data_IF_708757255710
#
_entry.id   IF_708757255710
#
_cell.length_a   1.000
_cell.length_b   1.000
_cell.length_c   1.000
_cell.angle_alpha   90.00
_cell.angle_beta   90.00
_cell.angle_gamma   90.00
#
_symmetry.space_group_name_H-M   'P 1'
#
loop_
_entity.id
_entity.type
_entity.pdbx_description
1 polymer ?
#
# COMPACT_ATOMS: atom_id res chain seq x y z
N UNK A 1 -27.38 4.24 -66.39
CA UNK A 1 -27.00 3.62 -65.49
C UNK A 1 -26.73 4.92 -64.34
N UNK A 2 -26.96 4.43 -63.22
CA UNK A 2 -27.25 5.05 -61.51
C UNK A 2 -28.42 5.53 -61.61
N UNK A 3 -29.13 5.03 -60.76
CA UNK A 3 -30.53 5.30 -59.91
C UNK A 3 -29.63 6.11 -59.02
N UNK A 4 -30.73 6.72 -58.31
CA UNK A 4 -30.96 7.93 -56.75
C UNK A 4 -31.64 6.72 -55.82
N UNK A 5 -31.20 6.20 -54.22
CA UNK A 5 -31.98 5.62 -53.70
C UNK A 5 -31.56 6.25 -52.28
N UNK A 6 -32.92 7.10 -51.71
CA UNK A 6 -33.68 7.08 -50.65
C UNK A 6 -33.57 6.13 -49.97
N UNK A 7 -33.02 6.20 -48.35
CA UNK A 7 -34.19 5.23 -47.43
C UNK A 7 -33.98 5.78 -46.18
N UNK A 8 -35.42 6.35 -45.79
CA UNK A 8 -35.71 6.67 -44.63
C UNK A 8 -36.54 5.45 -44.12
N UNK A 9 -35.91 5.04 -42.79
CA UNK A 9 -35.86 3.88 -41.61
C UNK A 9 -37.60 4.62 -41.18
N UNK A 10 -38.43 3.07 -41.16
CA UNK A 10 -39.89 3.16 -40.74
C UNK A 10 -39.96 2.88 -39.24
N UNK A 11 -40.85 3.79 -38.46
CA UNK A 11 -41.22 2.99 -37.19
C UNK A 11 -42.48 2.28 -37.28
N UNK A 12 -42.34 1.09 -36.45
CA UNK A 12 -43.39 0.19 -36.46
C UNK A 12 -44.10 0.13 -34.79
N UNK A 13 -45.31 0.35 -34.92
CA UNK A 13 -45.89 0.41 -33.42
C UNK A 13 -46.44 -0.77 -33.05
N UNK A 14 -46.97 -0.75 -31.98
CA UNK A 14 -47.87 -1.86 -30.94
C UNK A 14 -48.57 -1.59 -29.60
N UNK A 15 -49.94 -2.33 -29.75
CA UNK A 15 -51.05 -1.73 -29.76
C UNK A 15 -51.77 -0.83 -28.30
N UNK A 16 -52.81 0.13 -28.66
CA UNK A 16 -53.79 0.04 -27.17
C UNK A 16 -55.24 -0.84 -27.68
N UNK A 17 -55.85 -1.05 -26.28
CA UNK A 17 -57.27 -0.80 -26.09
C UNK A 17 -57.44 -1.67 -24.19
N UNK A 18 -57.58 -0.95 -23.41
CA UNK A 18 -58.28 -0.30 -22.46
C UNK A 18 -59.12 -1.49 -21.78
N UNK A 19 -59.24 -1.11 -20.64
CA UNK A 19 -60.58 -0.43 -19.90
C UNK A 19 -60.14 0.21 -18.71
N UNK A 20 -60.36 1.39 -18.59
CA UNK A 20 -60.60 2.43 -17.33
C UNK A 20 -61.35 1.71 -16.17
N UNK A 21 -60.87 2.28 -14.86
CA UNK A 21 -61.94 2.31 -13.78
C UNK A 21 -61.32 3.92 -13.37
N UNK A 22 -62.13 4.61 -13.18
CA UNK A 22 -61.98 5.91 -12.37
C UNK A 22 -62.42 5.80 -11.67
N UNK A 23 -61.65 6.03 -10.39
CA UNK A 23 -61.23 6.10 -8.61
C UNK A 23 -60.65 7.41 -8.66
N UNK A 24 -61.43 8.36 -8.10
CA UNK A 24 -61.09 9.43 -7.16
C UNK A 24 -59.73 10.39 -7.55
N UNK A 25 -59.41 11.31 -8.00
CA UNK A 25 -57.95 12.15 -8.08
C UNK A 25 -57.42 12.36 -6.24
N UNK A 26 -56.62 11.59 -6.07
CA UNK A 26 -56.43 12.65 -4.87
C UNK A 26 -54.61 13.13 -5.83
N UNK A 27 -54.15 14.67 -5.84
CA UNK A 27 -53.27 15.13 -6.64
C UNK A 27 -51.71 15.66 -5.41
N UNK A 28 -50.67 14.67 -6.03
CA UNK A 28 -49.90 14.72 -5.52
C UNK A 28 -48.84 14.32 -6.69
N UNK A 29 -48.88 15.40 -8.16
CA UNK A 29 -47.93 15.34 -9.09
C UNK A 29 -46.98 16.35 -8.83
N UNK A 30 -45.80 15.94 -8.01
CA UNK A 30 -44.37 16.78 -8.23
C UNK A 30 -43.60 15.76 -8.23
N UNK A 31 -43.24 15.68 -9.45
CA UNK A 31 -41.77 14.92 -9.14
C UNK A 31 -40.50 16.17 -8.23
N UNK A 32 -39.85 15.93 -7.48
CA UNK A 32 -38.70 17.13 -6.69
C UNK A 32 -38.51 17.79 -8.10
N UNK A 33 -38.74 18.95 -8.02
CA UNK A 33 -37.85 20.08 -8.80
C UNK A 33 -36.22 19.81 -8.25
N UNK A 34 -35.18 19.10 -8.51
CA UNK A 34 -33.94 18.91 -8.20
C UNK A 34 -33.21 20.37 -8.23
N UNK A 35 -33.32 20.95 -7.72
CA UNK A 35 -32.23 22.53 -7.79
C UNK A 35 -31.27 22.02 -8.46
N UNK A 36 -30.65 22.31 -9.74
CA UNK A 36 -29.57 22.27 -10.15
C UNK A 36 -27.87 23.08 -9.10
N UNK A 37 -29.24 24.24 -7.66
CA UNK A 37 -27.91 23.78 -6.89
C UNK A 37 -27.23 22.92 -5.78
N UNK A 38 -26.23 23.02 -5.60
CA UNK A 38 -25.49 21.72 -4.68
C UNK A 38 -26.46 21.77 -3.12
N UNK A 39 -26.73 20.37 -2.94
CA UNK A 39 -27.72 19.93 -2.19
C UNK A 39 -26.62 20.81 -0.53
N UNK A 40 -25.13 21.29 -0.41
CA UNK A 40 -24.51 21.62 0.54
C UNK A 40 -25.04 23.46 0.50
N UNK A 41 -25.16 24.23 -0.93
CA UNK A 41 -25.20 25.86 -0.72
C UNK A 41 -26.20 26.27 0.23
N UNK A 42 -27.28 25.68 1.17
CA UNK A 42 -27.79 25.78 2.46
C UNK A 42 -27.36 25.59 3.76
N UNK A 43 -26.04 24.45 3.67
CA UNK A 43 -25.50 24.56 4.79
C UNK A 43 -24.15 25.11 5.33
N UNK A 44 -23.94 25.29 4.38
CA UNK A 44 -22.37 26.42 4.39
C UNK A 44 -22.33 27.94 2.77
N UNK A 45 -21.72 28.48 3.96
CA UNK A 45 -21.47 30.12 3.00
C UNK A 45 -20.35 29.47 2.33
N UNK A 46 -19.80 30.05 0.88
CA UNK A 46 -19.04 30.06 0.02
C UNK A 46 -17.07 30.18 1.09
N UNK A 47 -17.26 31.68 1.81
CA UNK A 47 -16.60 31.71 3.12
C UNK A 47 -15.82 30.79 3.97
N UNK A 48 -17.28 29.51 4.86
CA UNK A 48 -17.25 28.85 5.53
C UNK A 48 -16.29 28.08 4.75
N UNK A 49 -16.82 27.60 3.44
CA UNK A 49 -15.94 26.52 2.98
C UNK A 49 -14.98 26.51 2.26
N UNK A 50 -14.10 27.93 2.86
CA UNK A 50 -12.54 27.69 2.75
C UNK A 50 -11.76 28.03 3.79
N UNK A 51 -12.75 27.63 5.15
CA UNK A 51 -11.92 26.69 6.37
C UNK A 51 -11.05 26.18 6.45
N UNK A 52 -10.11 25.67 6.57
CA UNK A 52 -9.56 24.45 6.30
C UNK A 52 -9.73 23.56 7.67
N UNK A 53 -9.84 24.29 8.63
CA UNK A 53 -10.25 23.48 10.37
C UNK A 53 -11.54 22.72 9.80
N UNK A 54 -12.50 23.44 9.17
CA UNK A 54 -13.72 22.39 8.99
C UNK A 54 -13.62 21.04 8.41
N UNK A 55 -12.26 20.39 7.69
CA UNK A 55 -12.12 18.73 7.70
C UNK A 55 -11.12 18.79 8.81
N UNK A 56 -10.95 18.03 9.57
CA UNK A 56 -10.18 17.06 9.78
C UNK A 56 -9.08 16.49 9.07
N UNK A 57 -9.23 15.83 8.04
CA UNK A 57 -8.61 15.37 6.95
C UNK A 57 -7.59 15.98 6.57
N UNK A 58 -8.25 17.81 6.36
CA UNK A 58 -7.07 19.02 5.20
C UNK A 58 -6.58 19.20 7.09
N UNK A 59 -6.63 19.41 7.53
CA UNK A 59 -5.66 19.31 9.02
C UNK A 59 -4.59 18.82 9.36
N UNK A 60 -4.73 17.34 9.42
CA UNK A 60 -3.80 16.37 9.39
C UNK A 60 -3.31 16.22 8.10
N UNK A 61 -3.58 16.23 7.02
CA UNK A 61 -2.65 16.60 5.27
C UNK A 61 -1.61 17.76 5.58
N UNK A 62 -2.63 18.68 5.97
CA UNK A 62 -1.38 20.08 6.32
C UNK A 62 -0.50 20.13 7.47
N UNK A 63 -0.51 19.37 8.72
CA UNK A 63 -0.01 18.85 9.07
C UNK A 63 1.62 18.27 8.95
N UNK A 64 0.90 16.77 8.63
CA UNK A 64 2.04 16.00 7.76
C UNK A 64 2.60 17.13 6.72
N UNK A 65 2.03 17.79 5.96
CA UNK A 65 2.92 18.74 5.06
C UNK A 65 4.19 19.21 5.53
N UNK A 66 4.24 19.90 6.93
CA UNK A 66 4.53 20.33 7.78
C UNK A 66 5.43 19.97 8.14
N UNK A 67 5.30 18.91 8.80
CA UNK A 67 6.41 18.02 9.33
C UNK A 67 7.19 17.24 8.55
N UNK A 68 6.63 16.76 7.11
CA UNK A 68 7.78 16.26 5.97
C UNK A 68 8.67 17.10 5.72
N UNK A 69 7.73 18.68 5.67
CA UNK A 69 8.74 19.73 5.44
C UNK A 69 10.12 19.66 5.64
N UNK A 70 10.03 19.61 7.70
CA UNK A 70 10.95 19.93 8.37
C UNK A 70 11.94 18.76 8.08
N UNK A 71 11.78 17.53 7.75
CA UNK A 71 12.01 16.70 7.55
C UNK A 71 13.00 16.22 6.50
N UNK A 72 13.03 17.63 5.97
CA UNK A 72 13.13 17.44 3.67
C UNK A 72 12.87 15.96 3.06
N UNK A 73 11.91 15.19 3.94
CA UNK A 73 11.32 14.60 3.37
C UNK A 73 10.32 14.91 1.92
N UNK A 74 10.06 13.40 1.02
CA UNK A 74 8.66 14.13 -0.06
C UNK A 74 7.84 13.16 0.06
N UNK A 75 6.72 13.64 0.12
CA UNK A 75 5.02 13.22 -0.18
C UNK A 75 4.47 13.00 -1.56
N UNK A 76 4.07 11.91 -1.36
CA UNK A 76 2.51 11.69 -2.30
C UNK A 76 1.04 12.28 -1.52
N UNK A 77 0.28 12.24 -2.27
CA UNK A 77 -0.53 12.20 -1.98
C UNK A 77 -2.77 11.84 -3.35
N UNK A 78 -2.79 10.94 -3.12
CA UNK A 78 -3.82 10.19 -3.68
C UNK A 78 -5.08 10.52 -2.95
N UNK A 79 -5.38 10.88 -4.00
CA UNK A 79 -7.42 10.83 -4.14
C UNK A 79 -7.97 10.45 -5.48
N UNK A 80 -9.46 10.12 -4.92
CA UNK A 80 -10.14 9.50 -5.97
C UNK A 80 -10.88 10.86 -6.62
N UNK A 81 -10.94 12.09 -6.11
CA UNK A 81 -11.82 12.75 -6.34
C UNK A 81 -11.15 14.21 -6.99
N UNK A 82 -11.09 14.51 -8.27
CA UNK A 82 -10.25 15.42 -8.83
C UNK A 82 -10.88 16.81 -8.26
N UNK A 83 -12.11 17.09 -7.37
CA UNK A 83 -11.98 18.06 -6.97
C UNK A 83 -11.87 18.08 -5.03
N UNK A 84 -11.62 17.00 -4.75
CA UNK A 84 -10.68 16.81 -3.45
C UNK A 84 -9.37 17.31 -3.97
N UNK A 85 -8.43 17.13 -4.95
CA UNK A 85 -7.22 17.56 -5.43
C UNK A 85 -7.28 19.15 -5.87
N UNK A 86 -8.28 19.85 -6.09
CA UNK A 86 -8.74 20.97 -6.48
C UNK A 86 -8.52 22.01 -5.09
N UNK A 87 -9.64 21.37 -4.44
CA UNK A 87 -9.36 22.18 -3.16
C UNK A 87 -8.55 21.99 -1.95
N UNK A 88 -6.97 20.50 -2.40
CA UNK A 88 -5.87 20.76 -2.01
C UNK A 88 -5.06 21.50 -2.29
N UNK A 89 -5.09 21.83 -3.91
CA UNK A 89 -4.36 22.92 -4.45
C UNK A 89 -4.82 24.34 -3.97
N UNK A 90 -6.10 24.73 -3.43
CA UNK A 90 -6.64 26.00 -2.91
C UNK A 90 -6.42 26.19 -1.76
N UNK A 91 -6.17 25.47 -0.83
CA UNK A 91 -5.57 25.37 0.53
C UNK A 91 -3.89 25.72 0.32
N UNK A 92 -3.20 25.32 -0.87
CA UNK A 92 -1.73 25.03 -0.81
C UNK A 92 -1.87 26.45 -0.95
N UNK A 93 -2.19 27.31 -1.94
CA UNK A 93 -2.29 28.69 -2.50
C UNK A 93 -2.71 29.74 -1.30
N UNK A 94 -3.53 29.30 -0.43
CA UNK A 94 -4.43 30.52 -0.12
C UNK A 94 -3.00 30.40 1.74
N UNK A 95 -2.44 29.04 1.84
CA UNK A 95 -1.48 28.74 3.13
C UNK A 95 -0.48 30.05 2.47
N UNK A 96 0.13 30.10 1.26
CA UNK A 96 1.22 30.74 0.47
C UNK A 96 1.26 32.08 0.42
N UNK A 97 -0.12 32.43 0.45
CA UNK A 97 -0.51 34.02 0.23
C UNK A 97 -0.57 34.18 1.99
N UNK A 98 -1.09 33.90 2.73
CA UNK A 98 -1.49 34.61 3.79
C UNK A 98 -0.25 34.43 4.61
N UNK A 99 1.11 33.88 4.29
CA UNK A 99 2.55 34.18 4.88
C UNK A 99 3.31 35.17 4.85
N UNK A 100 3.44 35.87 4.68
CA UNK A 100 4.67 36.87 4.77
C UNK A 100 6.05 36.62 4.03
N UNK A 101 6.83 37.39 3.03
CA UNK A 101 7.54 36.99 2.88
C UNK A 101 9.23 36.47 2.85
N UNK A 102 9.26 36.40 4.38
CA UNK A 102 9.97 36.86 5.34
C UNK A 102 10.66 35.86 5.77
N UNK A 103 9.69 34.74 5.34
CA UNK A 103 10.44 33.42 6.55
C UNK A 103 11.37 32.81 5.46
N UNK A 104 12.22 32.12 5.94
CA UNK A 104 13.27 31.92 4.60
C UNK A 104 13.52 30.07 5.07
N UNK A 105 11.90 30.07 5.70
CA UNK A 105 11.92 28.59 5.65
C UNK A 105 10.80 27.67 4.68
N UNK A 106 12.01 26.49 4.01
CA UNK A 106 11.29 25.73 3.09
C UNK A 106 10.02 25.35 3.20
N UNK A 107 9.40 24.78 4.19
CA UNK A 107 7.98 24.50 4.79
C UNK A 107 7.10 25.52 4.37
N UNK A 108 7.77 27.02 4.33
CA UNK A 108 6.44 28.43 4.42
C UNK A 108 5.56 28.12 2.52
N UNK A 109 6.21 27.77 1.55
CA UNK A 109 5.98 28.49 0.46
C UNK A 109 5.74 27.40 -0.68
N UNK A 110 4.48 27.27 -1.16
CA UNK A 110 3.66 25.85 -1.97
C UNK A 110 3.82 26.54 -3.69
N UNK A 111 4.85 26.44 -4.18
CA UNK A 111 4.35 26.74 -5.91
C UNK A 111 4.01 25.90 -6.46
N UNK A 112 2.89 25.88 -7.33
CA UNK A 112 2.85 24.56 -8.04
C UNK A 112 3.75 24.40 -9.65
N UNK A 113 4.26 23.51 -9.51
CA UNK A 113 5.84 22.76 -10.84
C UNK A 113 6.87 23.64 -9.98
N UNK A 114 6.93 24.09 -8.66
CA UNK A 114 8.55 23.98 -8.42
C UNK A 114 8.38 23.27 -6.69
N UNK A 115 7.75 23.28 -5.91
CA UNK A 115 7.66 22.49 -4.63
C UNK A 115 6.00 21.94 -4.34
N UNK A 116 5.15 21.84 -5.84
CA UNK A 116 4.59 20.55 -5.58
C UNK A 116 3.93 20.42 -6.62
N UNK A 117 3.74 19.16 -7.68
CA UNK A 117 3.45 18.75 -8.64
C UNK A 117 1.90 17.97 -8.81
N UNK A 118 1.20 18.19 -9.80
CA UNK A 118 -0.27 17.35 -9.93
C UNK A 118 -0.17 16.51 -11.46
N UNK A 119 -0.67 15.75 -10.91
CA UNK A 119 -0.70 14.38 -12.30
C UNK A 119 -2.55 13.89 -12.09
N UNK A 120 -3.30 14.36 -13.36
CA UNK A 120 -4.20 13.76 -13.37
C UNK A 120 -4.12 13.24 -15.23
N UNK A 121 -5.83 12.69 -15.52
CA UNK A 121 -5.91 12.06 -16.67
C UNK A 121 -5.52 13.13 -17.59
N UNK A 122 -5.43 14.65 -17.36
CA UNK A 122 -5.29 15.58 -18.41
C UNK A 122 -4.10 15.87 -18.58
N UNK A 123 -2.65 15.34 -18.18
CA UNK A 123 -1.65 15.44 -17.89
C UNK A 123 -0.95 14.30 -18.83
N UNK A 124 -0.44 15.38 -19.94
CA UNK A 124 0.68 14.30 -21.23
C UNK A 124 1.75 13.62 -20.75
N UNK A 125 1.59 12.35 -21.20
CA UNK A 125 2.66 11.66 -20.84
C UNK A 125 4.93 12.58 -21.00
N UNK A 126 4.98 13.65 -21.94
CA UNK A 126 5.52 14.43 -21.38
C UNK A 126 6.01 15.04 -20.60
N UNK A 127 5.19 15.57 -20.10
CA UNK A 127 5.18 16.57 -19.20
C UNK A 127 5.02 15.39 -17.56
N UNK A 128 4.23 14.41 -17.30
CA UNK A 128 4.42 13.35 -16.81
C UNK A 128 5.93 12.76 -16.45
N UNK A 129 6.49 12.42 -17.41
CA UNK A 129 7.57 11.83 -17.17
C UNK A 129 8.93 13.48 -16.85
N UNK A 130 9.00 14.74 -17.49
CA UNK A 130 9.41 15.54 -16.74
C UNK A 130 9.37 15.97 -15.42
N UNK A 131 8.00 16.09 -14.89
CA UNK A 131 7.88 16.27 -13.47
C UNK A 131 8.31 15.00 -12.40
N UNK A 132 7.81 13.69 -13.22
CA UNK A 132 8.85 12.52 -12.35
C UNK A 132 10.23 12.35 -12.49
N UNK A 133 10.47 12.86 -13.09
CA UNK A 133 12.46 13.10 -13.14
C UNK A 133 12.63 14.38 -12.22
N UNK A 134 12.26 15.57 -12.38
CA UNK A 134 12.32 16.59 -11.46
C UNK A 134 12.23 16.17 -10.11
N UNK A 135 10.92 14.96 -9.81
CA UNK A 135 10.62 14.68 -8.76
C UNK A 135 11.84 13.51 -7.54
N UNK A 136 12.15 13.26 -8.86
CA UNK A 136 12.85 12.33 -8.51
C UNK A 136 14.51 12.24 -7.88
N UNK A 137 14.59 13.72 -8.64
CA UNK A 137 16.06 14.18 -8.56
C UNK A 137 16.43 14.65 -7.12
N UNK A 138 17.39 13.76 -6.58
CA UNK A 138 17.70 14.37 -4.89
C UNK A 138 18.11 16.05 -5.35
N UNK A 139 18.85 16.45 -6.50
CA UNK A 139 19.22 17.74 -5.34
C UNK A 139 17.70 18.96 -5.55
N UNK A 140 16.66 18.10 -6.41
CA UNK A 140 15.86 19.14 -6.06
C UNK A 140 14.72 18.83 -4.72
N UNK A 141 15.25 20.08 -4.27
CA UNK A 141 14.95 19.83 -2.83
C UNK A 141 13.59 20.30 -2.14
N UNK A 142 12.84 21.21 -3.54
CA UNK A 142 11.83 22.00 -3.55
C UNK A 142 10.45 21.37 -3.69
N UNK A 143 10.87 20.50 -4.69
CA UNK A 143 9.47 19.51 -4.97
C UNK A 143 9.88 18.19 -3.95
N UNK A 144 8.61 18.83 -3.16
CA UNK A 144 7.98 17.55 -1.89
C UNK A 144 6.80 17.16 -2.43
N UNK A 145 5.99 17.59 -2.97
CA UNK A 145 4.98 16.99 -3.19
C UNK A 145 4.03 16.66 -4.07
N UNK A 146 3.79 15.78 -4.45
CA UNK A 146 3.07 15.16 -5.95
C UNK A 146 1.59 14.50 -5.31
N UNK A 147 0.87 15.21 -6.14
CA UNK A 147 -0.84 15.22 -5.85
C UNK A 147 -1.42 14.17 -7.04
N UNK A 148 -1.16 13.20 -6.72
CA UNK A 148 -2.33 12.15 -8.20
C UNK A 148 -3.94 11.81 -7.58
N UNK A 149 -4.19 11.86 -8.73
CA UNK A 149 -5.84 11.12 -8.74
C UNK A 149 -5.15 9.23 -9.21
N UNK A 150 -6.75 8.96 -8.16
CA UNK A 150 -5.67 7.59 -7.95
C UNK A 150 -6.06 6.47 -9.75
N UNK A 151 -6.62 7.13 -10.19
CA UNK A 151 -7.16 6.64 -11.56
C UNK A 151 -5.61 7.01 -12.30
N UNK A 152 -5.44 7.71 -12.35
CA UNK A 152 -4.11 8.48 -13.45
C UNK A 152 -2.82 7.68 -12.96
N UNK A 153 -2.72 7.68 -11.49
CA UNK A 153 -1.50 6.63 -10.70
C UNK A 153 -1.40 5.15 -11.28
N UNK A 154 -2.56 4.86 -11.79
CA UNK A 154 -2.72 3.42 -12.41
C UNK A 154 -1.68 3.21 -14.01
N UNK A 155 -0.88 4.71 -14.52
CA UNK A 155 -0.14 4.55 -15.67
C UNK A 155 1.23 3.78 -15.60
N UNK A 156 1.50 3.44 -14.49
CA UNK A 156 3.56 3.27 -14.76
C UNK A 156 4.09 3.88 -14.15
N UNK A 157 3.87 5.11 -13.46
CA UNK A 157 4.53 6.33 -13.16
C UNK A 157 6.02 5.38 -11.76
N UNK A 158 7.24 6.08 -11.99
CA UNK A 158 7.93 5.50 -10.54
C UNK A 158 8.53 6.85 -10.17
N UNK A 159 7.79 7.05 -8.36
CA UNK A 159 7.92 7.93 -7.48
C UNK A 159 8.75 7.74 -6.47
N UNK A 160 9.83 6.80 -6.27
CA UNK A 160 11.26 6.28 -5.64
C UNK A 160 11.38 7.07 -4.66
N UNK A 161 11.54 9.03 -5.45
CA UNK A 161 12.08 9.85 -3.98
C UNK A 161 11.10 10.56 -2.81
N UNK A 162 9.85 9.66 -3.44
CA UNK A 162 9.03 10.44 -2.24
C UNK A 162 9.08 8.67 -0.89
N UNK A 163 9.10 8.83 0.57
CA UNK A 163 8.83 8.06 1.28
C UNK A 163 7.94 7.90 2.31
N UNK A 164 6.66 8.90 1.84
CA UNK A 164 5.45 9.24 3.10
C UNK A 164 4.40 9.12 1.42
N UNK A 165 3.38 8.41 1.54
CA UNK A 165 2.16 8.38 0.89
C UNK A 165 1.14 8.44 1.97
N UNK A 166 0.09 9.60 1.45
CA UNK A 166 -1.00 9.23 1.80
C UNK A 166 -2.61 9.35 1.02
N UNK A 167 -3.05 8.27 1.48
CA UNK A 167 -4.53 7.51 0.80
C UNK A 167 -5.34 8.75 1.58
N UNK A 168 -5.68 9.43 0.60
CA UNK A 168 -6.98 10.72 1.42
C UNK A 168 -8.43 10.15 1.33
N UNK A 169 -8.67 9.20 0.36
CA UNK A 169 -10.24 8.89 0.84
C UNK A 169 -9.88 7.07 0.44
N UNK A 170 -10.71 6.78 0.96
CA UNK A 170 -11.34 5.05 0.85
C UNK A 170 -12.05 4.82 -0.43
N UNK A 171 -11.34 4.03 -1.25
CA UNK A 171 -11.80 3.27 -2.57
C UNK A 171 -12.33 2.04 -2.06
N UNK A 172 -13.34 1.32 -3.14
CA UNK A 172 -14.01 0.36 -3.20
C UNK A 172 -13.73 -0.63 -3.08
N UNK A 173 -12.12 -0.59 -4.07
CA UNK A 173 -11.44 -1.25 -4.70
C UNK A 173 -9.79 -1.71 -4.47
N UNK A 174 -9.63 -2.75 -3.35
CA UNK A 174 -8.20 -2.21 -2.54
C UNK A 174 -6.44 -2.22 -3.31
N UNK A 175 -6.84 -2.89 -5.28
CA UNK A 175 -6.53 -3.08 -6.05
C UNK A 175 -5.59 -1.27 -6.27
N UNK A 176 -6.63 -0.31 -6.27
CA UNK A 176 -6.04 0.61 -6.14
C UNK A 176 -5.10 1.42 -5.07
N UNK A 177 -5.36 1.06 -3.92
CA UNK A 177 -4.72 1.96 -2.99
C UNK A 177 -3.56 1.31 -3.10
N UNK A 178 -3.26 -0.28 -3.32
CA UNK A 178 -1.79 -1.06 -3.72
C UNK A 178 -1.22 -0.83 -4.87
N UNK A 179 -2.06 -0.61 -5.89
CA UNK A 179 -1.16 0.40 -6.99
C UNK A 179 -0.40 1.77 -7.14
N UNK A 180 -1.20 2.49 -6.09
CA UNK A 180 -0.57 3.44 -5.42
C UNK A 180 0.50 3.35 -4.57
N UNK A 181 0.72 2.69 -3.88
CA UNK A 181 1.73 1.94 -2.87
C UNK A 181 2.43 1.39 -3.43
N UNK A 182 2.85 0.80 -4.66
CA UNK A 182 3.62 0.89 -5.55
C UNK A 182 4.42 1.69 -6.68
N UNK A 183 3.77 2.62 -6.46
CA UNK A 183 4.38 3.82 -7.45
C UNK A 183 5.70 4.03 -6.87
N UNK A 184 5.71 4.12 -4.85
CA UNK A 184 6.87 4.37 -4.18
C UNK A 184 7.33 2.85 -3.97
N UNK A 185 6.36 2.20 -2.99
CA UNK A 185 7.24 1.02 -2.65
C UNK A 185 7.91 -0.17 -3.77
N UNK A 186 8.67 -0.22 -4.46
CA UNK A 186 9.31 -0.47 -5.86
C UNK A 186 10.95 -0.48 -5.81
N UNK A 187 11.94 -1.29 -6.78
CA UNK A 187 13.03 -1.10 -7.19
C UNK A 187 13.29 0.25 -7.16
N UNK A 188 14.58 0.51 -6.02
CA UNK A 188 15.15 1.98 -6.59
C UNK A 188 14.74 2.89 -5.44
N UNK A 189 13.71 2.43 -4.60
CA UNK A 189 13.81 3.25 -3.23
C UNK A 189 14.33 2.68 -1.65
N UNK A 190 14.98 3.54 -1.90
CA UNK A 190 16.28 3.63 -0.40
C UNK A 190 15.92 3.34 0.68
N UNK A 191 14.61 4.30 1.21
CA UNK A 191 13.98 4.84 2.35
C UNK A 191 12.91 3.94 2.93
N UNK A 192 12.54 3.84 4.05
CA UNK A 192 11.30 3.34 5.16
C UNK A 192 10.36 3.93 4.02
N UNK A 193 9.56 3.06 3.71
CA UNK A 193 8.09 3.98 2.92
C UNK A 193 6.71 3.47 3.86
N UNK A 194 6.46 5.21 4.51
CA UNK A 194 5.14 4.85 5.39
C UNK A 194 4.07 5.58 4.60
N UNK A 195 2.73 4.83 4.69
CA UNK A 195 1.76 4.84 4.34
C UNK A 195 0.64 5.27 5.41
N UNK A 196 0.12 6.58 5.11
CA UNK A 196 -1.31 7.21 5.97
C UNK A 196 -2.31 6.62 4.81
N UNK A 197 -3.52 6.12 5.73
CA UNK A 197 -4.98 6.47 5.08
C UNK A 197 -5.80 6.80 6.20
N UNK A 198 -6.10 7.90 5.30
CA UNK A 198 -7.18 8.67 6.40
C UNK A 198 -8.74 7.72 6.40
N UNK A 199 -9.25 7.81 7.30
CA UNK A 199 -10.40 7.39 7.53
C UNK A 199 -11.05 8.22 8.26
N UNK A 200 -12.59 8.68 7.84
CA UNK A 200 -13.48 9.49 8.90
C UNK A 200 -14.82 8.55 9.37
N UNK A 201 -14.42 8.78 10.70
CA UNK A 201 -15.09 8.11 11.95
C UNK A 201 -16.58 7.61 12.05
N UNK A 202 -17.19 6.67 11.80
CA UNK A 202 -18.44 6.77 12.34
C UNK A 202 -19.43 6.92 10.76
N UNK A 203 -18.28 7.57 9.76
CA UNK A 203 -18.80 7.58 7.99
C UNK A 203 -19.12 6.06 7.54
N UNK A 204 -19.11 6.03 6.39
CA UNK A 204 -19.60 5.67 5.08
C UNK A 204 -17.80 5.06 4.58
N UNK A 205 -16.66 5.41 5.11
CA UNK A 205 -15.30 5.41 4.38
C UNK A 205 -15.00 3.87 5.51
N UNK A 206 -15.51 3.93 6.75
CA UNK A 206 -14.75 3.09 7.73
C UNK A 206 -15.53 1.71 6.94
N UNK A 207 -16.55 1.53 6.82
CA UNK A 207 -17.10 0.53 6.07
C UNK A 207 -17.23 -0.03 5.08
N UNK A 208 -16.15 1.15 4.24
CA UNK A 208 -15.85 0.74 2.90
C UNK A 208 -14.46 0.22 3.05
N UNK A 209 -14.01 0.41 4.27
CA UNK A 209 -12.33 0.23 4.63
C UNK A 209 -12.81 -1.17 5.21
N UNK A 210 -13.60 -1.88 6.19
CA UNK A 210 -14.00 -3.05 6.65
C UNK A 210 -14.15 -3.64 5.36
N UNK A 211 -14.92 -3.24 4.62
CA UNK A 211 -15.23 -4.52 3.23
C UNK A 211 -13.81 -4.60 2.54
N UNK A 212 -12.77 -3.27 2.41
CA UNK A 212 -11.42 -3.52 1.64
C UNK A 212 -10.98 -4.70 2.17
N UNK A 213 -11.15 -4.72 3.30
CA UNK A 213 -10.02 -5.58 4.44
C UNK A 213 -10.41 -7.22 4.32
N UNK A 214 -12.16 -7.19 3.92
CA UNK A 214 -12.58 -8.44 3.80
C UNK A 214 -12.38 -9.12 2.53
N UNK A 215 -12.57 -8.26 1.53
CA UNK A 215 -12.10 -8.57 -0.01
C UNK A 215 -10.94 -8.69 -0.35
N UNK A 216 -10.13 -8.34 0.48
CA UNK A 216 -8.36 -8.26 0.42
C UNK A 216 -8.29 -9.65 0.80
N UNK A 217 -8.31 -10.05 1.98
CA UNK A 217 -8.19 -11.76 2.72
C UNK A 217 -8.99 -12.51 2.16
N UNK A 218 -10.29 -12.16 1.23
CA UNK A 218 -10.93 -13.51 0.50
C UNK A 218 -10.06 -13.52 -0.65
N UNK A 219 -9.52 -12.15 -1.29
CA UNK A 219 -8.44 -12.73 -2.30
C UNK A 219 -7.08 -13.50 -2.39
N UNK A 220 -6.73 -13.07 -1.14
CA UNK A 220 -5.51 -14.26 -0.53
C UNK A 220 -5.75 -15.96 -0.72
N UNK A 221 -7.10 -15.47 -0.41
CA UNK A 221 -7.68 -16.97 0.14
C UNK A 221 -7.92 -17.88 -1.14
N UNK A 222 -8.66 -16.87 -1.77
CA UNK A 222 -9.52 -17.50 -2.99
C UNK A 222 -8.46 -17.42 -4.24
N UNK A 223 -7.33 -18.71 -4.90
CA UNK A 223 -6.73 -18.60 -5.42
C UNK A 223 -7.14 -19.42 -6.89
N UNK A 224 -8.70 -20.30 -6.57
CA UNK A 224 -9.46 -21.12 -7.26
C UNK A 224 -10.70 -20.53 -7.42
N UNK A 225 -11.37 -20.75 -8.67
CA UNK A 225 -12.25 -20.21 -9.21
C UNK A 225 -13.78 -20.37 -8.75
N UNK A 226 -13.94 -19.67 -7.38
CA UNK A 226 -15.51 -19.24 -6.77
C UNK A 226 -16.04 -18.21 -7.05
N UNK A 227 -17.11 -17.85 -7.93
CA UNK A 227 -17.59 -16.81 -8.09
C UNK A 227 -18.28 -15.98 -6.98
N UNK A 228 -17.92 -15.54 -6.59
CA UNK A 228 -18.37 -14.71 -5.24
C UNK A 228 -19.50 -14.21 -5.56
N UNK A 229 -20.93 -14.32 -4.70
CA UNK A 229 -22.12 -13.93 -5.90
C UNK A 229 -22.14 -12.86 -4.99
N UNK A 230 -22.48 -11.70 -5.84
CA UNK A 230 -22.71 -10.27 -5.18
C UNK A 230 -24.07 -9.78 -4.09
N UNK A 231 -23.96 -10.23 -3.57
CA UNK A 231 -25.18 -10.55 -2.59
C UNK A 231 -24.98 -9.45 -1.55
N UNK A 232 -26.03 -8.26 -1.82
CA UNK A 232 -25.93 -7.00 -1.22
C UNK A 232 -27.88 -7.28 -0.52
N UNK A 233 -27.18 -7.32 1.10
CA UNK A 233 -28.41 -7.49 1.56
C UNK A 233 -28.93 -5.83 2.08
N UNK A 234 -30.40 -5.77 2.14
CA UNK A 234 -31.02 -4.30 2.49
C UNK A 234 -30.51 -3.69 3.91
N UNK A 235 -30.13 -4.31 4.52
CA UNK A 235 -29.48 -4.23 6.07
C UNK A 235 -28.00 -3.73 5.55
N UNK A 236 -27.25 -4.21 4.86
CA UNK A 236 -25.55 -3.88 4.72
C UNK A 236 -25.67 -2.15 3.70
N UNK A 237 -26.80 -2.26 3.38
CA UNK A 237 -27.04 -0.91 2.70
C UNK A 237 -27.53 -0.13 3.46
N UNK A 238 -28.45 -0.28 4.60
CA UNK A 238 -29.03 0.63 5.51
C UNK A 238 -27.09 0.54 6.73
N UNK A 239 -26.92 0.39 6.62
CA UNK A 239 -25.52 0.28 7.80
C UNK A 239 -24.66 1.10 7.07
N UNK A 240 -24.24 0.68 6.00
CA UNK A 240 -23.43 1.63 5.09
C UNK A 240 -23.82 3.35 5.46
N UNK A 241 -25.12 3.68 5.18
CA UNK A 241 -25.69 5.10 5.29
C UNK A 241 -25.73 5.83 6.97
N UNK A 242 -25.21 4.60 7.74
CA UNK A 242 -25.49 5.17 9.39
C UNK A 242 -24.37 6.05 9.88
N UNK A 243 -24.19 6.98 10.88
CA UNK A 243 -23.62 8.07 10.96
C UNK A 243 -23.04 7.71 12.70
N UNK A 244 -22.29 7.23 12.98
CA UNK A 244 -22.26 6.50 14.54
C UNK A 244 -20.59 7.06 14.82
N UNK A 245 -20.66 8.45 15.52
CA UNK A 245 -19.22 8.72 15.44
C UNK A 245 -19.30 8.93 16.78
N UNK A 246 -17.83 8.49 17.37
CA UNK A 246 -17.26 8.55 18.92
C UNK A 246 -17.18 9.94 19.12
N UNK A 247 -18.41 10.81 19.76
CA UNK A 247 -18.72 11.79 20.62
C UNK A 247 -17.14 12.18 22.17
N UNK A 248 -16.27 12.65 21.80
CA UNK A 248 -15.35 13.24 22.50
C UNK A 248 -16.18 13.08 24.22
N UNK A 249 -17.00 13.99 24.57
CA UNK A 249 -17.90 14.13 25.77
C UNK A 249 -18.47 12.70 25.95
N UNK A 250 -19.09 11.81 25.43
CA UNK A 250 -20.17 11.09 25.57
C UNK A 250 -19.54 10.33 27.23
N UNK A 251 -20.07 10.09 27.84
CA UNK A 251 -19.51 9.15 28.96
C UNK A 251 -19.97 7.55 28.94
N UNK A 252 -20.90 7.41 28.17
CA UNK A 252 -21.11 6.07 27.14
C UNK A 252 -20.86 5.61 25.91
N UNK A 253 -19.98 6.26 25.36
CA UNK A 253 -18.46 6.31 24.73
C UNK A 253 -17.87 4.80 24.91
N UNK A 254 -17.90 4.45 23.94
CA UNK A 254 -17.13 3.00 23.65
C UNK A 254 -15.69 3.63 24.23
N UNK A 255 -15.23 4.35 24.83
CA UNK A 255 -14.10 5.21 25.16
C UNK A 255 -13.19 4.45 26.63
N UNK A 256 -14.51 4.08 27.78
CA UNK A 256 -13.84 3.95 28.85
C UNK A 256 -12.31 1.89 28.07
N UNK A 257 -12.33 1.47 26.82
CA UNK A 257 -11.69 0.28 26.87
C UNK A 257 -10.55 0.87 26.07
N UNK A 258 -9.94 1.93 25.86
CA UNK A 258 -9.82 2.06 24.39
C UNK A 258 -7.71 1.76 24.73
N UNK A 259 -6.82 0.87 24.02
CA UNK A 259 -5.72 0.49 24.33
C UNK A 259 -4.90 1.80 24.70
N UNK A 260 -3.71 2.25 25.45
CA UNK A 260 -3.13 3.36 25.26
C UNK A 260 -2.08 3.02 23.98
N UNK A 261 -2.20 3.66 22.99
CA UNK A 261 -1.68 3.73 21.60
C UNK A 261 0.16 3.44 21.73
N UNK A 262 0.63 2.20 21.08
CA UNK A 262 1.90 2.16 21.04
C UNK A 262 2.63 3.05 20.46
N UNK A 263 3.63 3.49 21.31
CA UNK A 263 4.20 4.70 20.42
C UNK A 263 4.60 4.15 18.92
N UNK A 264 4.35 5.34 17.73
CA UNK A 264 4.28 4.42 16.46
C UNK A 264 6.22 4.61 15.83
N UNK A 265 6.31 3.86 15.21
CA UNK A 265 8.17 3.43 15.14
C UNK A 265 7.95 4.67 13.85
N UNK A 266 7.36 5.25 13.49
CA UNK A 266 7.26 6.57 12.66
C UNK A 266 7.21 7.38 13.52
N UNK A 267 8.21 8.28 13.41
CA UNK A 267 8.05 10.08 14.26
C UNK A 267 7.33 11.41 13.50
N UNK A 268 6.78 11.07 12.50
CA UNK A 268 6.07 11.98 11.74
C UNK A 268 4.10 11.18 12.60
N UNK A 269 4.28 10.22 12.80
CA UNK A 269 2.83 9.59 13.04
C UNK A 269 2.94 10.05 14.41
N UNK A 270 4.30 10.03 14.94
CA UNK A 270 3.99 10.21 16.57
C UNK A 270 3.66 11.89 17.09
N UNK A 271 4.75 12.71 16.17
CA UNK A 271 4.19 13.92 16.54
C UNK A 271 2.65 14.55 15.95
N UNK A 272 2.48 13.94 15.10
CA UNK A 272 1.01 14.48 14.31
C UNK A 272 -0.07 13.75 15.86
N UNK A 273 0.21 12.36 16.51
CA UNK A 273 -0.29 12.12 17.62
C UNK A 273 -0.84 12.79 18.80
N UNK A 274 0.31 13.84 18.95
CA UNK A 274 0.57 14.57 19.73
C UNK A 274 0.19 16.35 19.36
N UNK A 275 -0.27 16.88 18.08
CA UNK A 275 -0.87 18.29 17.51
C UNK A 275 -1.87 17.74 17.37
N UNK A 276 -2.25 16.62 16.94
CA UNK A 276 -4.12 16.91 16.24
C UNK A 276 -4.51 15.81 17.17
N UNK A 277 -4.36 15.53 18.61
CA UNK A 277 -4.93 14.42 19.71
C UNK A 277 -6.58 14.85 19.29
N UNK A 278 -7.41 15.80 19.17
CA UNK A 278 -8.82 16.14 18.45
C UNK A 278 -8.78 15.95 17.63
N UNK A 279 -8.18 15.40 16.24
CA UNK A 279 -8.44 15.14 15.06
C UNK A 279 -8.87 13.84 14.85
N UNK A 280 -8.09 12.93 15.49
CA UNK A 280 -6.99 11.29 15.80
C UNK A 280 -8.06 10.58 16.17
N UNK A 281 -9.04 9.71 16.48
CA UNK A 281 -9.77 8.64 16.91
C UNK A 281 -9.01 8.29 17.57
N UNK A 282 -8.36 7.47 16.47
CA UNK A 282 -7.80 6.12 16.61
C UNK A 282 -6.25 5.62 15.53
N UNK A 283 -5.18 5.39 15.69
CA UNK A 283 -5.06 4.69 14.40
C UNK A 283 -5.20 3.05 14.41
N UNK A 284 -4.49 2.44 13.60
CA UNK A 284 -4.04 0.88 13.37
C UNK A 284 -3.01 1.03 12.28
N UNK A 285 -2.09 0.50 13.23
CA UNK A 285 -0.85 -0.04 12.32
C UNK A 285 -0.92 -1.58 11.40
N UNK A 286 -0.84 -1.03 10.06
CA UNK A 286 -0.75 -2.40 9.67
C UNK A 286 0.63 -2.82 9.07
N UNK A 287 1.63 -3.83 9.78
CA UNK A 287 2.84 -4.16 9.31
C UNK A 287 2.66 -4.66 8.20
N UNK A 288 3.51 -4.62 6.79
CA UNK A 288 3.28 -5.49 6.13
C UNK A 288 2.91 -6.02 5.10
N UNK A 289 2.70 -5.53 3.82
CA UNK A 289 1.90 -5.64 2.27
C UNK A 289 1.41 -7.67 2.43
N UNK A 290 1.85 -7.95 3.44
CA UNK A 290 2.39 -9.54 3.60
C UNK A 290 2.13 -10.35 5.17
N UNK A 291 1.31 -9.77 6.00
CA UNK A 291 1.25 -10.36 7.00
C UNK A 291 0.33 -11.66 7.12
N UNK A 292 0.81 -12.61 7.16
CA UNK A 292 0.26 -13.87 7.03
C UNK A 292 -1.05 -13.87 8.68
N UNK A 293 -2.22 -13.53 8.49
CA UNK A 293 -2.41 -13.36 9.73
C UNK A 293 -3.24 -14.53 10.19
N UNK A 294 -2.57 -15.33 11.04
CA UNK A 294 -2.78 -16.86 11.86
C UNK A 294 -4.37 -16.45 12.50
N UNK A 295 -4.97 -15.53 12.68
CA UNK A 295 -6.60 -15.72 12.99
C UNK A 295 -7.51 -15.76 11.61
N UNK A 296 -6.92 -15.79 10.19
CA UNK A 296 -7.72 -16.17 8.96
C UNK A 296 -7.35 -17.22 8.64
N UNK A 297 -6.23 -18.09 9.19
CA UNK A 297 -6.15 -19.51 8.84
C UNK A 297 -7.64 -20.23 9.55
N UNK A 298 -8.08 -21.05 8.43
CA UNK A 298 -9.08 -22.15 8.82
C UNK A 298 -8.37 -22.74 10.41
N UNK A 299 -9.88 -22.55 11.13
CA UNK A 299 -9.31 -23.70 12.15
C UNK A 299 -9.03 -24.96 11.93
N UNK A 300 -8.61 -25.83 12.64
CA UNK A 300 -8.39 -27.69 12.33
C UNK A 300 -9.58 -28.49 11.93
N UNK A 301 -11.00 -27.51 12.36
CA UNK A 301 -11.79 -28.46 11.90
C UNK A 301 -12.73 -27.58 10.21
N UNK A 302 -12.46 -26.46 10.28
CA UNK A 302 -12.41 -25.91 9.08
C UNK A 302 -11.51 -26.37 7.67
N UNK A 303 -10.56 -26.46 8.07
CA UNK A 303 -9.44 -27.09 7.09
C UNK A 303 -9.47 -28.56 6.77
N UNK A 304 -9.88 -29.26 7.59
CA UNK A 304 -10.37 -30.64 7.33
C UNK A 304 -11.92 -30.33 6.69
N UNK A 305 -12.28 -29.70 6.70
CA UNK A 305 -14.01 -29.46 6.11
C UNK A 305 -13.89 -29.03 4.45
N UNK A 306 -12.75 -27.90 4.51
CA UNK A 306 -12.52 -28.02 3.35
C UNK A 306 -11.31 -28.46 2.32
N UNK A 307 -10.45 -29.39 3.32
CA UNK A 307 -10.04 -30.13 2.37
C UNK A 307 -10.90 -31.72 2.38
N UNK A 308 -11.92 -31.80 3.44
CA UNK A 308 -12.09 -32.95 2.51
C UNK A 308 -13.54 -32.88 1.42
N UNK A 309 -14.04 -31.33 1.63
CA UNK A 309 -14.58 -30.91 -0.09
C UNK A 309 -13.67 -30.92 -1.32
N UNK A 310 -12.47 -30.66 -0.75
CA UNK A 310 -11.65 -30.33 -2.09
C UNK A 310 -10.86 -32.07 -2.51
N UNK A 311 -11.16 -33.23 -1.30
CA UNK A 311 -10.56 -34.40 -1.64
C UNK A 311 -12.12 -34.99 -2.33
N UNK A 312 -13.16 -34.66 -2.28
CA UNK A 312 -14.55 -34.66 -3.27
C UNK A 312 -14.45 -33.95 -4.24
N UNK A 313 -14.05 -33.06 -4.40
CA UNK A 313 -13.94 -32.63 -5.81
C UNK A 313 -12.88 -33.07 -6.43
N UNK A 314 -11.31 -33.41 -5.58
CA UNK A 314 -10.57 -34.01 -6.35
C UNK A 314 -10.62 -35.78 -7.01
N UNK A 315 -11.21 -36.55 -5.92
CA UNK A 315 -11.89 -37.35 -6.41
C UNK A 315 -13.00 -37.46 -7.82
N UNK A 316 -13.62 -35.92 -7.71
CA UNK A 316 -13.97 -35.96 -9.01
C UNK A 316 -13.63 -35.29 -10.69
N UNK A 317 -12.69 -34.63 -10.28
CA UNK A 317 -11.92 -33.40 -11.25
C UNK A 317 -10.14 -34.07 -11.28
N UNK A 318 -9.71 -35.02 -10.18
CA UNK A 318 -7.71 -34.85 -10.75
C UNK A 318 -7.31 -36.37 -10.09
N UNK A 319 -7.00 -36.89 -10.71
CA UNK A 319 -6.11 -37.31 -11.19
C UNK A 319 -5.32 -36.15 -11.98
N UNK A 320 -4.38 -35.72 -10.70
CA UNK A 320 -2.97 -34.68 -10.74
C UNK A 320 -3.20 -34.10 -9.41
N UNK A 321 -1.86 -34.11 -9.06
CA UNK A 321 -0.75 -32.52 -8.20
C UNK A 321 -1.43 -32.64 -6.68
N UNK A 322 -0.15 -33.59 -6.37
CA UNK A 322 -0.21 -33.26 -4.94
C UNK A 322 1.27 -32.17 -5.30
N UNK A 323 1.31 -31.42 -3.90
CA UNK A 323 2.32 -30.36 -3.93
C UNK A 323 3.27 -30.34 -2.48
N UNK A 324 4.24 -30.12 -2.56
CA UNK A 324 5.43 -29.32 -1.77
C UNK A 324 5.89 -30.25 -1.03
N UNK A 325 6.61 -31.25 -0.87
CA UNK A 325 7.76 -32.26 -0.59
C UNK A 325 8.19 -32.57 -1.67
N UNK A 326 7.63 -32.22 -2.80
CA UNK A 326 8.89 -32.60 -4.28
C UNK A 326 9.60 -31.76 -5.39
N UNK A 327 9.53 -30.43 -4.68
CA UNK A 327 9.98 -29.74 -5.64
C UNK A 327 11.20 -29.62 -5.95
N UNK A 328 12.02 -30.13 -4.98
CA UNK A 328 13.54 -30.55 -5.71
C UNK A 328 13.85 -31.73 -5.66
N UNK A 329 13.55 -32.84 -5.18
CA UNK A 329 13.09 -34.13 -5.39
C UNK A 329 13.11 -34.46 -7.28
N UNK A 330 12.41 -33.31 -7.84
CA UNK A 330 12.07 -33.54 -9.45
C UNK A 330 12.82 -33.21 -10.29
N UNK A 331 13.95 -32.17 -9.48
CA UNK A 331 14.88 -31.72 -10.46
C UNK A 331 16.28 -32.21 -10.99
N UNK A 332 16.42 -31.76 -12.16
CA UNK A 332 17.80 -32.90 -12.64
C UNK A 332 18.89 -32.42 -11.98
N UNK A 333 19.95 -33.25 -11.91
CA UNK A 333 21.10 -33.03 -11.17
C UNK A 333 21.95 -32.12 -11.60
N UNK A 334 21.84 -31.41 -13.42
CA UNK A 334 21.97 -29.88 -13.77
C UNK A 334 21.10 -28.77 -12.94
N UNK A 335 19.90 -29.25 -13.05
CA UNK A 335 19.43 -27.93 -12.58
C UNK A 335 19.78 -28.00 -10.62
N UNK A 336 20.04 -28.85 -9.89
CA UNK A 336 20.24 -29.01 -8.40
C UNK A 336 22.00 -28.02 -8.65
N UNK A 337 23.09 -28.53 -9.47
CA UNK A 337 24.14 -27.91 -9.53
C UNK A 337 24.11 -26.42 -10.47
N UNK A 338 23.19 -26.16 -10.80
CA UNK A 338 23.61 -24.75 -11.31
C UNK A 338 22.48 -23.72 -10.11
N UNK A 339 21.73 -24.12 -9.19
CA UNK A 339 20.92 -23.86 -7.65
C UNK A 339 22.15 -24.25 -6.92
N UNK A 340 23.19 -24.87 -7.01
CA UNK A 340 23.79 -24.94 -5.87
C UNK A 340 25.34 -24.07 -6.29
N UNK A 341 25.33 -23.45 -7.50
CA UNK A 341 26.30 -22.45 -8.16
C UNK A 341 25.76 -21.14 -7.57
N UNK A 342 24.81 -20.98 -7.86
CA UNK A 342 23.80 -19.58 -7.80
C UNK A 342 23.99 -19.17 -6.03
N UNK A 343 24.11 -20.18 -5.35
CA UNK A 343 24.01 -20.02 -3.95
C UNK A 343 25.41 -20.13 -3.24
N UNK A 344 26.34 -20.66 -4.40
CA UNK A 344 27.94 -20.22 -3.91
C UNK A 344 27.97 -18.89 -4.12
N UNK A 345 27.76 -18.45 -5.15
CA UNK A 345 27.59 -16.88 -5.49
C UNK A 345 26.74 -15.81 -4.66
N UNK A 346 26.13 -16.20 -4.26
CA UNK A 346 25.47 -15.38 -3.16
C UNK A 346 26.14 -15.40 -2.17
N UNK A 347 26.23 -16.68 -1.69
CA UNK A 347 27.18 -16.29 -0.09
C UNK A 347 28.35 -15.76 0.02
N UNK A 348 28.70 -16.04 -1.46
CA UNK A 348 30.13 -14.99 -1.51
C UNK A 348 30.05 -13.34 -1.74
N UNK A 349 29.09 -13.22 -2.15
CA UNK A 349 28.73 -11.97 -2.28
C UNK A 349 28.37 -11.10 -0.79
N UNK A 350 26.94 -12.03 -0.14
CA UNK A 350 26.58 -11.63 1.38
C UNK A 350 28.14 -11.52 2.14
N UNK A 351 28.94 -12.11 2.16
CA UNK A 351 30.35 -12.11 2.94
C UNK A 351 31.11 -11.21 2.73
N UNK A 352 31.65 -11.04 1.70
CA UNK A 352 32.18 -9.49 1.02
C UNK A 352 31.12 -8.45 1.57
N UNK A 353 30.28 -8.07 1.53
CA UNK A 353 29.43 -7.14 2.17
C UNK A 353 29.43 -7.05 3.40
N UNK A 354 29.25 -8.44 4.07
CA UNK A 354 29.50 -8.25 5.65
C UNK A 354 30.68 -7.95 6.12
N UNK A 355 31.78 -8.20 5.31
CA UNK A 355 33.64 -7.65 5.93
C UNK A 355 33.52 -6.57 5.80
N UNK A 356 32.97 -5.51 4.37
CA UNK A 356 32.89 -4.30 4.33
C UNK A 356 32.32 -3.72 5.54
N UNK A 357 31.28 -3.91 6.06
CA UNK A 357 31.02 -2.77 7.50
C UNK A 357 31.71 -3.16 8.80
N UNK A 358 32.40 -1.79 8.27
CA UNK A 358 33.13 -1.52 10.03
C UNK A 358 32.77 -0.59 10.63
N UNK A 359 32.57 -0.34 12.42
CA UNK A 359 31.88 0.63 12.78
C UNK A 359 33.09 1.82 12.52
N UNK A 360 32.85 2.59 12.44
CA UNK A 360 33.39 4.31 12.43
C UNK A 360 33.89 4.44 14.02
N UNK A 361 35.15 5.42 14.33
CA UNK A 361 34.85 5.45 15.32
C UNK A 361 34.38 7.17 16.04
N UNK A 362 34.41 7.39 17.04
CA UNK A 362 33.83 8.71 17.34
C UNK A 362 34.21 9.79 17.20
N UNK A 363 35.68 9.68 16.62
CA UNK A 363 36.43 10.66 15.89
C UNK A 363 35.99 11.17 14.46
N UNK A 364 36.02 9.96 14.18
CA UNK A 364 35.55 10.41 12.72
C UNK A 364 34.33 10.87 12.01
N UNK A 365 33.02 10.69 13.27
CA UNK A 365 31.58 11.05 13.35
C UNK A 365 31.85 12.42 13.82
N UNK A 366 32.80 13.23 14.60
CA UNK A 366 32.99 14.22 14.92
C UNK A 366 33.59 15.22 13.90
N UNK A 367 34.83 14.50 13.29
CA UNK A 367 34.92 15.31 11.84
C UNK A 367 34.24 15.57 10.79
N UNK A 368 33.69 14.97 10.87
CA UNK A 368 32.59 14.86 9.51
C UNK A 368 31.83 16.41 9.92
N UNK A 369 31.54 16.10 11.59
CA UNK A 369 30.16 16.60 12.09
C UNK A 369 30.37 18.18 11.65
N UNK A 370 31.90 18.55 12.23
CA UNK A 370 32.68 19.91 12.08
C UNK A 370 32.58 20.33 11.01
N UNK A 371 33.19 19.45 9.70
CA UNK A 371 33.37 19.40 8.25
C UNK A 371 31.64 20.23 7.85
N UNK A 372 30.69 19.55 8.29
CA UNK A 372 29.29 20.21 8.02
C UNK A 372 28.75 21.16 8.70
N UNK A 373 29.05 21.41 10.24
CA UNK A 373 28.77 22.24 11.36
C UNK A 373 30.13 23.26 11.93
N UNK A 374 30.36 24.30 11.39
CA UNK A 374 32.12 24.60 11.86
C UNK A 374 31.39 25.61 13.01
N UNK A 375 30.28 25.82 13.10
CA UNK A 375 30.15 27.24 14.21
C UNK A 375 29.25 26.09 15.43
N UNK A 376 29.77 25.24 15.53
CA UNK A 376 28.42 24.68 16.43
C UNK A 376 29.64 24.02 17.12
N UNK A 377 29.35 24.38 18.81
CA UNK A 377 30.26 24.40 19.90
C UNK A 377 30.84 23.06 20.10
N UNK A 378 31.99 22.51 20.72
CA UNK A 378 32.42 21.13 20.86
C UNK A 378 31.78 20.12 21.68
N UNK A 379 31.23 20.69 22.63
CA UNK A 379 30.41 19.88 23.78
C UNK A 379 28.70 19.01 22.87
N UNK A 380 28.57 20.32 22.23
CA UNK A 380 27.26 19.72 21.71
C UNK A 380 27.79 18.75 20.17
N UNK A 381 28.78 18.77 19.66
CA UNK A 381 29.20 18.11 18.62
C UNK A 381 29.43 16.88 18.81
N UNK A 382 30.13 16.35 20.27
CA UNK A 382 30.56 15.41 21.23
C UNK A 382 28.95 14.72 21.25
N UNK A 383 27.83 15.26 21.90
CA UNK A 383 26.97 14.58 21.73
C UNK A 383 26.02 14.09 20.59
N UNK A 384 26.34 14.70 19.45
CA UNK A 384 25.68 14.90 18.29
C UNK A 384 26.29 13.37 17.35
N UNK A 385 27.82 13.40 17.90
CA UNK A 385 28.78 12.44 17.35
C UNK A 385 28.02 10.87 17.84
N UNK A 386 28.04 11.19 19.41
CA UNK A 386 27.77 9.55 19.81
C UNK A 386 26.33 9.20 19.78
N UNK A 387 25.29 10.15 19.79
CA UNK A 387 24.18 9.52 19.29
C UNK A 387 24.18 9.22 17.73
N UNK A 388 24.87 9.74 16.66
CA UNK A 388 25.37 9.44 15.06
C UNK A 388 25.79 7.97 14.97
N UNK A 389 26.74 8.04 15.78
CA UNK A 389 27.34 6.47 16.18
C UNK A 389 26.15 5.31 16.97
N UNK A 390 25.62 5.44 18.01
CA UNK A 390 25.03 4.68 18.13
C UNK A 390 23.79 4.29 16.84
N UNK A 391 23.07 5.02 16.60
CA UNK A 391 22.15 4.90 15.13
C UNK A 391 22.87 4.31 14.31
N UNK A 392 23.99 4.25 13.76
CA UNK A 392 24.24 3.75 12.67
C UNK A 392 24.82 2.34 13.25
N UNK A 393 25.55 2.28 14.48
CA UNK A 393 25.78 0.91 15.23
C UNK A 393 24.94 -0.31 15.19
N UNK A 394 23.34 0.46 15.75
CA UNK A 394 22.01 -0.24 15.95
C UNK A 394 21.52 -0.75 14.35
N UNK A 395 21.92 0.05 13.11
CA UNK A 395 21.35 -0.02 11.95
C UNK A 395 22.33 -0.97 11.47
N UNK A 396 23.59 -0.88 11.57
CA UNK A 396 24.54 -2.30 11.14
C UNK A 396 24.57 -3.23 11.86
N UNK A 397 23.98 -3.48 13.39
CA UNK A 397 23.69 -4.68 13.98
C UNK A 397 22.34 -5.89 12.48
N UNK A 398 21.34 -4.98 12.97
CA UNK A 398 20.28 -5.07 11.94
C UNK A 398 20.41 -5.70 10.81
N UNK A 399 21.29 -5.06 10.04
CA UNK A 399 22.06 -5.57 8.41
C UNK A 399 22.79 -6.63 8.50
N UNK A 400 24.19 -6.53 10.43
CA UNK A 400 24.47 -8.04 9.94
C UNK A 400 23.78 -9.52 10.19
N UNK A 401 22.82 -9.06 11.21
CA UNK A 401 21.77 -10.05 11.39
C UNK A 401 20.91 -10.39 10.36
N UNK A 402 20.64 -9.89 9.58
CA UNK A 402 19.63 -10.12 8.41
C UNK A 402 20.70 -10.70 7.11
N UNK A 403 22.15 -10.46 7.06
CA UNK A 403 23.39 -11.45 5.84
C UNK A 403 23.37 -12.67 7.17
N UNK A 404 23.43 -12.44 8.10
CA UNK A 404 23.56 -13.83 9.21
C UNK A 404 22.21 -14.93 8.95
N UNK A 405 21.25 -14.18 8.69
CA UNK A 405 19.90 -15.11 8.84
C UNK A 405 19.86 -15.52 7.21
N UNK A 406 20.13 -14.82 6.58
CA UNK A 406 19.93 -15.54 4.98
C UNK A 406 21.36 -16.10 4.38
N UNK A 407 22.77 -16.08 5.11
CA UNK A 407 23.99 -16.99 4.93
C UNK A 407 23.42 -18.94 5.30
N UNK A 408 22.37 -18.18 6.68
CA UNK A 408 21.87 -19.76 7.57
C UNK A 408 20.83 -20.49 6.38
N UNK A 409 20.07 -19.47 5.97
CA UNK A 409 19.20 -20.44 5.21
C UNK A 409 19.71 -21.36 4.03
N UNK A 410 20.52 -20.41 3.39
CA UNK A 410 21.29 -20.92 1.95
C UNK A 410 22.25 -22.47 2.36
N UNK A 411 23.00 -21.76 3.66
CA UNK A 411 23.30 -23.05 4.08
C UNK A 411 22.66 -24.27 4.14
N UNK A 412 21.16 -24.28 5.17
CA UNK A 412 20.20 -25.43 5.19
C UNK A 412 19.83 -25.69 3.48
N UNK A 413 19.84 -24.66 2.46
CA UNK A 413 19.06 -25.33 1.36
C UNK A 413 20.73 -26.09 0.80
N UNK A 414 22.22 -25.62 0.30
CA UNK A 414 22.85 -26.36 0.19
C UNK A 414 23.17 -28.00 0.93
N UNK A 415 22.77 -27.71 1.97
CA UNK A 415 22.71 -29.06 2.55
C UNK A 415 21.87 -30.28 2.40
N UNK A 416 21.02 -29.53 2.08
CA UNK A 416 19.08 -30.22 1.08
C UNK A 416 20.13 -30.76 -0.04
N UNK A 417 20.49 -29.88 -1.00
CA UNK A 417 20.97 -30.04 -2.31
C UNK A 417 21.75 -31.43 -2.35
N UNK A 418 22.69 -30.90 -1.50
CA UNK A 418 24.13 -32.39 -1.33
C UNK A 418 23.77 -33.69 -0.77
N UNK A 419 22.96 -33.69 -0.11
CA UNK A 419 21.87 -35.12 0.55
C UNK A 419 20.98 -35.66 -0.37
N UNK A 420 20.58 -34.68 -1.86
CA UNK A 420 19.78 -35.67 -2.78
C UNK A 420 20.68 -35.52 -4.16
N UNK A 421 22.26 -35.28 -4.02
CA UNK A 421 22.61 -35.36 -5.26
C UNK A 421 22.93 -36.64 -4.64
N UNK A 422 24.33 -36.73 -3.26
CA UNK A 422 24.44 -37.79 -2.98
C UNK A 422 23.82 -38.87 -2.85
N UNK A 423 22.50 -38.95 -2.45
CA UNK A 423 21.13 -40.04 -2.50
C UNK A 423 21.19 -40.66 -3.74
N UNK A 424 21.35 -39.33 -4.84
CA UNK A 424 20.86 -40.41 -6.32
C UNK A 424 22.36 -40.68 -6.86
N UNK A 425 23.21 -40.14 -6.07
CA UNK A 425 25.05 -40.98 -7.04
C UNK A 425 24.78 -42.49 -6.11
N UNK A 426 24.21 -42.66 -5.23
CA UNK A 426 24.52 -43.74 -3.95
C UNK A 426 23.70 -45.52 -4.78
N UNK A 427 22.36 -44.98 -4.86
CA UNK A 427 21.73 -45.59 -5.86
C UNK A 427 21.96 -45.41 -7.42
N UNK A 428 22.54 -44.90 -8.31
CA UNK A 428 23.36 -45.66 -9.19
C UNK A 428 24.45 -46.59 -9.15
N UNK A 429 25.19 -46.34 -8.13
CA UNK A 429 26.11 -47.13 -7.58
C UNK A 429 25.64 -48.93 -7.55
N UNK A 430 24.26 -48.81 -6.51
CA UNK A 430 23.61 -49.78 -6.15
C UNK A 430 23.35 -50.77 -7.19
N UNK A 431 22.83 -49.90 -8.50
CA UNK A 431 22.40 -50.46 -9.84
C UNK A 431 23.67 -51.26 -10.31
N UNK A 432 24.20 -50.58 -10.42
CA UNK A 432 25.82 -51.14 -11.05
C UNK A 432 26.70 -52.37 -10.49
N UNK A 433 26.04 -52.89 -9.48
CA UNK A 433 26.78 -54.48 -8.43
C UNK A 433 26.45 -55.59 -9.59
N UNK A 434 27.14 -56.16 -10.70
CA UNK A 434 26.88 -57.52 -11.02
C UNK A 434 26.65 -58.48 -10.34
N UNK A 435 25.28 -58.54 -10.06
CA UNK A 435 24.43 -59.74 -9.76
C UNK A 435 24.93 -60.95 -10.30
N UNK A 436 25.27 -62.13 -10.05
CA UNK A 436 25.87 -63.52 -10.15
C UNK A 436 24.96 -64.00 -10.87
N UNK A 437 25.33 -64.61 -11.82
CA UNK A 437 23.92 -64.96 -12.77
C UNK A 437 24.76 -66.81 -12.79
N UNK A 438 23.95 -67.58 -12.59
CA UNK A 438 23.96 -69.06 -13.02
C UNK A 438 24.80 -70.06 -13.06
N UNK A 439 24.67 -71.05 -12.14
CA UNK A 439 24.52 -72.42 -12.87
C UNK A 439 24.29 -73.51 -12.16
N UNK A 440 23.12 -73.74 -13.27
CA UNK A 440 22.59 -75.24 -13.62
C UNK A 440 22.06 -76.10 -12.98
N UNK A 441 21.46 -76.96 -12.27
CA UNK A 441 20.47 -78.19 -12.10
C UNK A 441 19.30 -78.72 -12.69
N UNK A 442 19.35 -79.36 -13.90
CA UNK A 442 18.87 -80.65 -14.21
C UNK A 442 19.46 -81.86 -14.70
N UNK A 443 18.84 -83.40 -14.85
CA UNK A 443 18.59 -83.61 -13.60
C UNK A 443 19.94 -84.81 -13.02
#
# INVERSE_FOLDING_TARGET
GKAVENSSMVAIDAPKDLPVVEGEKSGFSSRPQISDAPWFRNLMTDDEARILEHSGKMVLLFEILQIVADLDEKVLVFSQSLTTLDLIEYFLKASHEARKPTSSHKADCWIKNIDYYRLDGSTSASTRKKWSDEFNNPANARGRLFLISTKAGSLGINLVAANRVVLFDASWNPSYDIQSIYRVYRFGQLKQVFVYRFLAQGTMEEKIYDRQVTKQSLSFRVVDQQQIERHFTLNELNELYSFEPDLLDDPNSKKSKRPTPILPKDSVLARLLQTCKDQIVSYHEHESLLDHKEEEELSEAERKAAWAEYEAESNSTSLSGSSNQDSLSGKTNEELMALLNRSRSTVATAFQLLQKMRSASIEEYKQQLQLQYPLLPEDTLLIKAVTWKQFDDKKRDVTQAFYRDALSQQQSLTLKIQAILNSRRNSEMQVNQPGDVSRNSVP
#
